data_IF_633475709896
#
_entry.id   IF_633475709896
#
_cell.length_a   1.000
_cell.length_b   1.000
_cell.length_c   1.000
_cell.angle_alpha   90.00
_cell.angle_beta   90.00
_cell.angle_gamma   90.00
#
_symmetry.space_group_name_H-M   'P 1'
#
loop_
_entity.id
_entity.type
_entity.pdbx_description
1 polymer ?
#
# COMPACT_ATOMS: atom_id res chain seq x y z
N UNK A 1 44.94 22.12 30.61
CA UNK A 1 44.86 21.11 29.75
C UNK A 1 43.70 19.86 29.45
N UNK A 2 42.84 19.38 29.99
CA UNK A 2 41.49 18.85 29.61
C UNK A 2 41.03 19.37 28.93
N UNK A 3 40.58 20.67 28.68
CA UNK A 3 39.08 21.23 27.76
C UNK A 3 39.55 21.88 26.52
N UNK A 4 41.55 21.84 26.49
CA UNK A 4 41.68 21.35 24.96
C UNK A 4 41.77 20.54 24.51
N UNK A 5 42.26 19.32 25.07
CA UNK A 5 41.88 17.95 24.62
C UNK A 5 40.87 17.31 24.48
N UNK A 6 39.36 17.70 25.36
CA UNK A 6 38.17 17.97 24.96
C UNK A 6 37.55 18.26 23.58
N UNK A 7 37.74 19.59 22.75
CA UNK A 7 38.09 20.53 22.13
C UNK A 7 38.23 19.74 20.88
N UNK A 8 39.07 18.89 20.92
CA UNK A 8 39.71 18.06 20.12
C UNK A 8 39.15 16.77 19.62
N UNK A 9 38.63 16.60 20.63
CA UNK A 9 38.16 14.73 20.55
C UNK A 9 36.76 15.70 19.71
N UNK A 10 35.73 16.55 20.18
CA UNK A 10 34.95 17.00 19.85
C UNK A 10 34.65 17.50 17.79
N UNK A 11 36.06 18.38 18.02
CA UNK A 11 36.70 18.52 16.44
C UNK A 11 36.88 17.07 15.48
N UNK A 12 37.56 16.50 15.79
CA UNK A 12 37.98 14.75 15.28
C UNK A 12 36.36 13.77 14.83
N UNK A 13 35.29 14.00 15.97
CA UNK A 13 34.40 13.42 16.22
C UNK A 13 33.07 14.07 15.02
N UNK A 14 33.50 15.53 15.13
CA UNK A 14 32.23 16.03 14.32
C UNK A 14 33.01 15.94 12.66
N UNK A 15 34.54 15.89 12.18
CA UNK A 15 34.75 15.42 11.02
C UNK A 15 34.80 14.11 10.98
N UNK A 16 34.88 13.25 11.40
CA UNK A 16 34.38 11.89 11.40
C UNK A 16 33.14 11.57 10.79
N UNK A 17 31.50 12.31 11.57
CA UNK A 17 30.62 12.27 11.11
C UNK A 17 30.19 13.04 10.09
N UNK A 18 30.66 14.04 9.94
CA UNK A 18 31.13 14.87 8.33
C UNK A 18 31.50 13.88 7.29
N UNK A 19 32.18 13.21 7.11
CA UNK A 19 33.24 12.57 6.60
C UNK A 19 32.23 10.47 5.94
N UNK A 20 31.78 10.73 7.20
CA UNK A 20 30.62 9.60 6.99
C UNK A 20 29.65 10.07 6.72
N UNK A 21 28.66 10.99 6.55
CA UNK A 21 27.91 11.49 5.93
C UNK A 21 27.83 11.91 4.53
N UNK A 22 29.29 12.01 3.97
CA UNK A 22 29.70 12.51 3.05
C UNK A 22 29.84 11.13 1.66
N UNK A 23 30.16 9.99 2.65
CA UNK A 23 30.72 8.80 2.23
C UNK A 23 28.90 8.15 1.88
N UNK A 24 28.47 8.17 2.90
CA UNK A 24 26.85 7.57 2.78
C UNK A 24 26.34 8.35 1.58
N UNK A 25 25.81 9.56 1.40
CA UNK A 25 25.65 10.59 0.15
C UNK A 25 26.07 9.94 -1.03
N UNK A 26 27.73 9.85 -1.31
CA UNK A 26 28.27 10.03 -2.76
C UNK A 26 28.21 8.19 -2.82
N UNK A 27 28.09 6.96 -1.88
CA UNK A 27 27.05 5.81 -2.28
C UNK A 27 25.99 5.66 -2.62
N UNK A 28 25.09 6.50 -2.12
CA UNK A 28 23.46 6.86 -2.95
C UNK A 28 23.92 7.00 -4.39
N UNK A 29 24.56 8.40 -4.45
CA UNK A 29 24.71 8.91 -6.06
C UNK A 29 25.15 7.80 -6.88
N UNK A 30 26.30 6.87 -6.21
CA UNK A 30 26.83 6.21 -7.07
C UNK A 30 25.97 4.79 -7.51
N UNK A 31 24.89 4.47 -6.56
CA UNK A 31 23.74 2.85 -6.66
C UNK A 31 23.34 4.07 -7.75
N UNK A 32 22.06 5.27 -7.35
CA UNK A 32 21.84 5.95 -8.36
C UNK A 32 21.99 6.24 -9.91
N UNK A 33 23.51 6.63 -10.13
CA UNK A 33 23.61 6.47 -11.50
C UNK A 33 24.46 5.91 -12.37
N UNK A 34 24.37 4.27 -11.18
CA UNK A 34 25.04 3.12 -12.20
C UNK A 34 23.88 2.47 -12.58
N UNK A 35 22.55 2.59 -12.54
CA UNK A 35 21.60 2.07 -12.78
C UNK A 35 20.52 2.95 -13.57
N UNK A 36 20.73 3.94 -13.54
CA UNK A 36 20.03 4.77 -14.34
C UNK A 36 19.27 4.45 -15.65
N UNK A 37 20.34 4.31 -16.28
CA UNK A 37 20.38 3.78 -17.75
C UNK A 37 19.81 2.57 -18.01
N UNK A 38 18.98 1.63 -17.41
CA UNK A 38 18.42 0.39 -17.10
C UNK A 38 16.79 1.03 -16.84
N UNK A 39 16.96 1.49 -15.96
CA UNK A 39 15.01 2.28 -15.59
C UNK A 39 14.61 2.61 -17.26
N UNK A 40 13.34 2.03 -17.68
CA UNK A 40 12.82 1.87 -18.75
C UNK A 40 11.44 2.12 -19.40
N UNK A 41 11.10 2.73 -20.17
CA UNK A 41 9.21 2.73 -20.09
C UNK A 41 8.78 1.34 -20.34
N UNK A 42 7.61 1.19 -20.39
CA UNK A 42 6.95 -0.13 -20.84
C UNK A 42 6.93 -0.66 -22.05
N UNK A 43 6.98 0.93 -22.68
CA UNK A 43 7.01 0.20 -24.31
C UNK A 43 8.52 -0.10 -24.94
N UNK A 44 9.45 0.21 -24.53
CA UNK A 44 10.68 -0.31 -24.78
C UNK A 44 10.68 -1.88 -23.72
N UNK A 45 10.39 -2.07 -23.03
CA UNK A 45 10.33 -2.79 -22.23
C UNK A 45 9.57 -4.51 -22.90
N UNK A 46 8.92 -4.07 -24.02
CA UNK A 46 8.13 -5.08 -24.75
C UNK A 46 8.83 -5.13 -25.74
N UNK A 47 9.67 -4.12 -26.36
CA UNK A 47 10.67 -4.23 -27.59
C UNK A 47 12.06 -5.30 -27.36
N UNK A 48 12.27 -5.25 -25.66
CA UNK A 48 13.12 -6.76 -25.19
C UNK A 48 12.87 -7.83 -25.52
N UNK A 49 12.72 -8.58 -26.60
CA UNK A 49 12.48 -9.76 -26.89
C UNK A 49 13.51 -10.52 -26.29
N UNK A 50 14.09 -11.22 -25.41
CA UNK A 50 14.75 -11.84 -24.93
C UNK A 50 14.87 -12.10 -23.64
N UNK A 51 13.80 -11.41 -23.13
CA UNK A 51 13.70 -11.06 -21.63
C UNK A 51 13.19 -12.25 -21.06
N UNK A 52 13.69 -13.36 -20.05
CA UNK A 52 13.74 -14.68 -19.53
C UNK A 52 11.92 -14.82 -18.79
N UNK A 53 11.64 -13.62 -18.27
CA UNK A 53 10.65 -13.34 -17.29
C UNK A 53 10.62 -11.73 -16.42
N UNK A 54 9.66 -11.16 -15.77
CA UNK A 54 9.32 -10.49 -15.45
C UNK A 54 9.28 -10.61 -14.06
N UNK A 55 10.04 -10.04 -13.29
CA UNK A 55 10.38 -10.14 -11.76
C UNK A 55 9.60 -9.24 -11.17
N UNK A 56 8.37 -9.66 -10.40
CA UNK A 56 7.63 -8.76 -9.68
C UNK A 56 7.80 -9.23 -7.95
N UNK A 57 8.63 -7.82 -7.67
CA UNK A 57 9.23 -7.43 -6.21
C UNK A 57 8.05 -7.56 -5.27
N UNK A 58 7.96 -8.23 -4.36
CA UNK A 58 6.96 -8.22 -3.23
C UNK A 58 6.80 -6.86 -2.63
N UNK A 59 5.75 -6.70 -2.02
CA UNK A 59 5.49 -5.03 -0.95
C UNK A 59 5.53 -5.99 0.32
N UNK A 60 3.58 -6.04 0.43
CA UNK A 60 3.11 -6.51 1.49
C UNK A 60 1.38 -6.65 1.30
N UNK A 61 0.91 -8.24 1.61
CA UNK A 61 -0.66 -8.52 1.90
C UNK A 61 -0.95 -8.39 3.05
N UNK A 62 -2.34 -7.97 3.24
CA UNK A 62 -3.19 -7.98 4.21
C UNK A 62 -3.67 -9.56 4.58
N UNK A 63 -3.79 -9.56 5.72
CA UNK A 63 -4.42 -11.00 6.90
C UNK A 63 -5.56 -11.06 5.44
N UNK A 64 -6.40 -10.19 5.06
CA UNK A 64 -7.54 -10.13 4.16
C UNK A 64 -6.77 -11.28 3.18
N UNK A 65 -5.99 -11.43 2.17
CA UNK A 65 -5.12 -11.71 1.40
C UNK A 65 -5.58 -10.72 0.31
N UNK A 66 -6.02 -9.23 0.59
CA UNK A 66 -5.70 -8.13 -0.51
C UNK A 66 -4.32 -7.68 -0.78
N UNK A 67 -3.48 -7.56 -1.88
CA UNK A 67 -2.12 -6.69 -1.80
C UNK A 67 -2.59 -5.00 -1.48
N UNK A 68 -1.45 -4.62 -0.80
CA UNK A 68 -1.38 -3.42 -0.54
C UNK A 68 -1.50 -2.71 -1.95
N UNK A 69 -1.74 -1.55 -2.20
CA UNK A 69 -1.76 -0.27 -3.06
C UNK A 69 -0.34 0.17 -3.60
N UNK A 70 0.99 -0.16 -3.15
CA UNK A 70 2.04 -0.31 -3.85
C UNK A 70 2.12 -2.26 -3.95
N UNK A 71 1.74 -2.88 -3.89
CA UNK A 71 1.93 -4.44 -4.65
C UNK A 71 1.21 -4.53 -5.48
N UNK A 72 -0.78 -3.80 -5.56
CA UNK A 72 -1.09 -3.85 -6.47
C UNK A 72 -0.81 -2.99 -7.80
N UNK A 73 -0.25 -2.04 -7.56
CA UNK A 73 0.53 -1.33 -8.99
C UNK A 73 1.46 -2.37 -9.23
N UNK A 74 2.34 -2.84 -8.45
CA UNK A 74 3.64 -3.96 -9.27
C UNK A 74 3.09 -4.65 -10.11
N UNK A 75 2.10 -5.65 -9.25
CA UNK A 75 1.34 -6.69 -10.22
C UNK A 75 0.53 -6.16 -11.02
N UNK A 76 -0.34 -5.41 -11.26
CA UNK A 76 -0.90 -4.50 -12.24
C UNK A 76 -0.05 -4.39 -13.55
N UNK A 77 1.88 -3.39 -13.20
CA UNK A 77 2.58 -3.38 -14.06
C UNK A 77 3.06 -4.71 -14.89
N UNK A 78 3.27 -5.51 -13.90
CA UNK A 78 3.56 -6.91 -14.11
C UNK A 78 2.77 -7.59 -15.43
N UNK A 79 1.52 -7.70 -15.00
CA UNK A 79 0.21 -8.14 -15.54
C UNK A 79 0.46 -7.40 -17.31
N UNK A 80 0.45 -6.17 -16.93
CA UNK A 80 0.47 -5.46 -18.12
C UNK A 80 1.58 -5.84 -19.52
N UNK A 81 2.87 -5.73 -18.71
CA UNK A 81 3.91 -5.67 -18.98
C UNK A 81 4.14 -7.90 -20.38
N UNK A 82 3.66 -8.24 -19.12
CA UNK A 82 3.07 -10.17 -19.68
C UNK A 82 1.94 -10.13 -20.81
N UNK A 83 1.09 -9.65 -20.74
CA UNK A 83 0.04 -9.59 -21.65
C UNK A 83 0.73 -8.48 -22.67
N UNK A 84 1.21 -8.01 -22.73
CA UNK A 84 2.18 -6.93 -23.59
C UNK A 84 2.98 -8.00 -24.70
N UNK A 85 3.75 -8.92 -23.72
CA UNK A 85 4.56 -9.74 -24.42
C UNK A 85 5.99 -9.25 -24.35
N UNK A 86 6.22 -8.46 -23.25
CA UNK A 86 7.27 -8.33 -22.90
C UNK A 86 8.52 -9.52 -22.62
N UNK A 87 7.80 -10.20 -21.96
CA UNK A 87 8.57 -11.79 -21.33
C UNK A 87 7.43 -12.70 -21.16
N UNK A 88 7.96 -14.15 -21.44
CA UNK A 88 7.18 -15.21 -21.69
C UNK A 88 7.09 -15.58 -20.14
N UNK A 89 7.06 -15.07 -18.68
CA UNK A 89 7.28 -15.79 -17.67
C UNK A 89 6.81 -14.52 -16.54
N UNK A 90 6.35 -15.14 -15.64
CA UNK A 90 5.80 -14.09 -14.40
C UNK A 90 6.90 -14.60 -13.02
N UNK A 91 7.81 -13.87 -12.06
CA UNK A 91 8.26 -14.63 -11.16
C UNK A 91 8.17 -13.44 -9.80
N UNK A 92 7.06 -14.11 -9.31
CA UNK A 92 6.52 -13.64 -8.50
C UNK A 92 7.33 -13.62 -7.14
N UNK A 93 8.36 -12.69 -6.62
CA UNK A 93 9.02 -12.82 -5.73
C UNK A 93 8.92 -12.30 -4.08
N UNK A 94 8.91 -12.84 -3.07
CA UNK A 94 8.16 -11.85 -1.80
C UNK A 94 8.13 -13.07 -0.64
N UNK A 95 7.64 -12.81 0.24
CA UNK A 95 7.90 -13.17 1.70
C UNK A 95 6.82 -14.40 2.28
N UNK A 96 7.19 -15.86 2.37
CA UNK A 96 6.54 -16.41 3.03
C UNK A 96 7.38 -17.36 4.21
N UNK A 97 8.08 -16.23 5.08
CA UNK A 97 8.75 -16.55 6.09
C UNK A 97 7.72 -16.92 7.72
N UNK A 98 6.63 -16.34 7.63
CA UNK A 98 6.00 -16.63 8.71
C UNK A 98 4.86 -17.82 8.08
N UNK A 99 4.00 -18.63 8.90
CA UNK A 99 2.77 -19.60 8.74
C UNK A 99 1.49 -19.55 8.10
N UNK A 100 1.37 -17.89 8.70
CA UNK A 100 -0.07 -17.40 7.95
C UNK A 100 -0.51 -16.60 7.31
N UNK A 101 1.36 -16.49 6.61
CA UNK A 101 1.54 -15.03 6.15
C UNK A 101 2.15 -15.32 4.68
N UNK A 102 1.57 -15.54 3.34
CA UNK A 102 2.05 -16.23 1.94
C UNK A 102 1.49 -15.06 0.85
N UNK A 103 2.54 -14.35 0.68
CA UNK A 103 2.46 -13.25 0.00
C UNK A 103 2.09 -13.13 -1.64
N UNK A 104 3.09 -14.56 -1.92
CA UNK A 104 3.60 -14.85 -3.39
C UNK A 104 2.29 -15.60 -3.98
N UNK A 105 1.44 -16.49 -2.89
CA UNK A 105 0.12 -16.71 -3.17
C UNK A 105 -0.77 -15.69 -3.92
N UNK A 106 -1.31 -14.82 -3.35
CA UNK A 106 -2.25 -13.55 -3.35
C UNK A 106 -1.48 -13.19 -4.74
N UNK A 107 0.28 -13.01 -4.97
CA UNK A 107 0.53 -12.29 -6.33
C UNK A 107 -0.14 -13.43 -7.31
N UNK A 108 0.35 -14.66 -7.18
CA UNK A 108 -0.31 -15.47 -8.48
C UNK A 108 -1.58 -15.36 -8.48
N UNK A 109 -2.56 -15.25 -7.46
CA UNK A 109 -3.82 -15.13 -8.07
C UNK A 109 -4.09 -14.37 -8.56
N UNK A 110 -3.79 -13.06 -8.25
CA UNK A 110 -3.79 -11.88 -9.04
C UNK A 110 -3.37 -11.70 -10.46
N UNK A 111 -2.56 -12.35 -10.85
CA UNK A 111 -2.16 -12.96 -12.17
C UNK A 111 -3.12 -13.55 -12.92
N UNK A 112 -3.29 -14.74 -11.91
CA UNK A 112 -4.76 -15.81 -12.34
C UNK A 112 -5.93 -14.94 -12.70
N UNK A 113 -6.65 -14.39 -11.95
CA UNK A 113 -7.86 -13.44 -12.02
C UNK A 113 -7.68 -12.51 -13.46
N UNK A 114 -6.28 -12.16 -13.74
CA UNK A 114 -6.10 -11.26 -14.64
C UNK A 114 -6.10 -12.06 -16.39
N UNK A 115 -5.75 -13.77 -16.28
CA UNK A 115 -6.11 -14.82 -17.35
C UNK A 115 -5.02 -14.82 -17.83
N UNK A 116 -4.15 -14.96 -16.71
CA UNK A 116 -2.46 -15.07 -16.64
C UNK A 116 -2.83 -17.00 -16.81
N UNK A 117 -1.91 -17.51 -17.72
CA UNK A 117 -2.44 -19.54 -17.49
C UNK A 117 -0.81 -19.82 -16.00
N UNK A 118 -1.38 -20.36 -15.02
CA UNK A 118 -0.66 -20.52 -13.49
C UNK A 118 0.77 -21.29 -14.06
N UNK A 119 -0.01 -21.82 -15.17
CA UNK A 119 2.07 -22.23 -15.96
C UNK A 119 3.11 -21.22 -16.25
N UNK A 120 2.82 -20.66 -16.41
CA UNK A 120 3.32 -18.85 -16.52
C UNK A 120 3.74 -18.24 -14.91
N UNK A 121 3.38 -18.53 -14.26
CA UNK A 121 3.41 -17.65 -12.94
C UNK A 121 4.11 -18.39 -12.00
N UNK A 122 5.34 -18.05 -11.66
CA UNK A 122 6.42 -18.56 -10.73
C UNK A 122 6.48 -17.58 -8.91
N UNK A 123 6.25 -18.97 -8.41
CA UNK A 123 6.43 -18.36 -6.40
C UNK A 123 7.81 -18.88 -6.36
N UNK A 124 8.44 -17.55 -6.02
CA UNK A 124 9.66 -17.50 -5.11
C UNK A 124 9.96 -17.26 -3.40
N UNK A 125 9.17 -18.20 -2.77
CA UNK A 125 8.69 -18.00 -1.80
C UNK A 125 9.62 -17.52 -0.46
N UNK A 126 11.30 -17.10 -1.10
CA UNK A 126 12.18 -17.13 0.08
C UNK A 126 12.86 -15.66 -0.47
N UNK A 127 12.17 -14.80 -1.01
CA UNK A 127 12.33 -13.26 -0.77
C UNK A 127 12.39 -12.23 0.00
N UNK A 128 13.37 -12.59 0.97
CA UNK A 128 12.58 -11.95 2.24
C UNK A 128 13.68 -10.80 2.00
N UNK A 129 14.30 -10.22 0.94
CA UNK A 129 14.80 -8.89 0.53
C UNK A 129 15.22 -8.71 -0.98
N UNK A 130 15.17 -7.94 -1.25
CA UNK A 130 15.59 -7.31 -2.92
C UNK A 130 16.78 -8.09 -2.71
N UNK A 131 18.22 -8.49 -2.36
CA UNK A 131 19.28 -9.31 -2.68
C UNK A 131 19.13 -10.75 -3.16
N UNK A 132 18.53 -11.19 -1.93
CA UNK A 132 17.89 -12.01 -2.22
C UNK A 132 17.01 -12.96 -3.19
N UNK A 133 15.66 -11.97 -3.60
CA UNK A 133 14.91 -11.81 -4.90
C UNK A 133 15.59 -11.96 -6.00
N UNK A 134 16.86 -11.03 -6.13
CA UNK A 134 17.44 -11.45 -7.45
C UNK A 134 18.60 -12.68 -7.21
N UNK A 135 19.57 -12.44 -6.16
CA UNK A 135 20.13 -13.65 -6.12
C UNK A 135 19.43 -15.11 -6.95
N UNK A 136 18.49 -15.24 -6.46
CA UNK A 136 17.33 -16.50 -6.22
C UNK A 136 16.56 -16.94 -8.31
N UNK A 137 16.55 -15.52 -7.93
CA UNK A 137 16.24 -15.10 -9.67
C UNK A 137 17.17 -15.95 -10.81
N UNK A 138 18.74 -15.66 -9.79
CA UNK A 138 19.31 -16.09 -11.21
C UNK A 138 20.05 -17.45 -10.71
N UNK A 139 19.89 -17.80 -9.50
CA UNK A 139 20.59 -19.56 -9.35
C UNK A 139 19.25 -20.11 -9.15
N UNK A 140 18.10 -19.80 -8.51
CA UNK A 140 17.65 -20.68 -8.53
C UNK A 140 16.32 -20.71 -9.16
N UNK A 141 15.89 -20.01 -10.30
CA UNK A 141 14.96 -19.71 -11.20
C UNK A 141 16.05 -20.16 -12.86
N UNK A 142 17.49 -19.49 -12.95
CA UNK A 142 17.97 -19.43 -13.95
C UNK A 142 17.77 -18.51 -14.96
N UNK A 143 17.22 -17.45 -14.33
CA UNK A 143 16.94 -16.00 -14.77
C UNK A 143 18.45 -15.40 -15.16
N UNK A 144 18.76 -15.77 -16.76
CA UNK A 144 19.84 -14.66 -17.07
C UNK A 144 19.45 -12.78 -17.27
N UNK A 145 18.15 -12.73 -18.26
CA UNK A 145 17.72 -11.78 -18.49
C UNK A 145 16.48 -11.37 -18.16
N UNK A 146 16.37 -10.22 -17.15
CA UNK A 146 14.80 -10.04 -16.35
C UNK A 146 14.12 -8.60 -16.59
N UNK A 147 13.05 -8.28 -16.59
CA UNK A 147 12.47 -6.97 -16.56
C UNK A 147 11.98 -6.96 -14.54
N UNK A 148 12.58 -6.32 -14.39
CA UNK A 148 12.32 -5.57 -12.51
C UNK A 148 11.56 -4.91 -12.54
N UNK A 149 9.97 -5.33 -11.83
CA UNK A 149 8.58 -4.31 -11.56
C UNK A 149 8.51 -3.95 -10.19
N UNK A 150 8.84 -2.56 -9.73
CA UNK A 150 8.63 -1.94 -8.58
C UNK A 150 8.41 -0.70 -8.45
N UNK A 151 8.62 0.14 -7.74
CA UNK A 151 8.76 1.32 -7.88
C UNK A 151 9.72 2.56 -8.02
N UNK A 152 9.76 3.23 -8.62
CA UNK A 152 11.24 4.10 -9.29
C UNK A 152 11.66 4.10 -8.38
N UNK A 153 12.12 4.47 -6.84
CA UNK A 153 12.71 4.75 -6.01
C UNK A 153 13.45 3.56 -5.54
N UNK A 154 12.85 2.40 -5.83
CA UNK A 154 13.43 1.65 -5.42
C UNK A 154 13.91 0.59 -6.84
N UNK A 155 13.89 0.72 -7.99
CA UNK A 155 14.76 0.15 -9.13
C UNK A 155 15.93 0.86 -9.04
N UNK A 156 16.63 1.82 -8.34
CA UNK A 156 17.93 1.72 -8.50
C UNK A 156 18.90 1.07 -7.35
N UNK A 157 17.62 0.32 -6.77
CA UNK A 157 18.33 -0.48 -5.72
C UNK A 157 18.33 -2.14 -6.09
N UNK A 158 17.44 -1.92 -6.69
CA UNK A 158 17.38 -3.20 -7.64
C UNK A 158 18.09 -3.82 -8.81
N UNK A 159 18.46 -2.97 -9.76
CA UNK A 159 19.39 -2.76 -10.89
C UNK A 159 20.78 -2.79 -10.34
N UNK A 160 20.95 -2.23 -8.85
CA UNK A 160 22.68 -2.32 -8.84
C UNK A 160 22.51 -3.75 -8.25
N UNK A 161 22.10 -4.38 -7.34
CA UNK A 161 22.38 -5.56 -7.25
C UNK A 161 22.30 -6.60 -8.15
N UNK A 162 21.20 -6.56 -9.53
CA UNK A 162 21.41 -7.65 -10.32
C UNK A 162 22.89 -7.31 -11.23
N UNK A 163 23.11 -5.69 -11.35
CA UNK A 163 24.23 -5.44 -11.79
C UNK A 163 25.79 -6.66 -10.90
N UNK A 164 25.77 -6.55 -9.40
CA UNK A 164 26.38 -6.48 -8.96
C UNK A 164 26.41 -8.43 -8.89
N UNK A 165 25.29 -9.03 -8.96
CA UNK A 165 25.47 -10.39 -9.25
C UNK A 165 25.00 -11.03 -10.39
N UNK A 166 26.00 -10.32 -11.75
CA UNK A 166 26.00 -10.50 -13.04
C UNK A 166 24.49 -11.02 -13.68
N UNK A 167 23.72 -10.48 -13.39
CA UNK A 167 21.90 -10.80 -13.97
C UNK A 167 22.06 -9.46 -15.06
N UNK A 168 21.48 -9.80 -15.96
CA UNK A 168 20.68 -8.51 -16.99
C UNK A 168 19.82 -8.36 -16.58
N UNK A 169 19.35 -7.06 -16.36
CA UNK A 169 18.58 -6.34 -15.82
C UNK A 169 17.94 -5.43 -16.17
N UNK A 170 16.70 -5.05 -16.60
CA UNK A 170 15.87 -4.04 -17.05
C UNK A 170 14.89 -3.21 -16.40
N UNK A 171 14.49 -2.14 -15.64
CA UNK A 171 13.27 -1.87 -14.71
C UNK A 171 12.55 -1.33 -15.09
N UNK A 172 11.22 -1.57 -14.90
CA UNK A 172 9.84 -0.42 -15.27
C UNK A 172 9.52 -0.09 -13.77
N UNK A 173 9.08 1.00 -13.89
CA UNK A 173 8.55 2.04 -12.48
C UNK A 173 6.91 1.57 -12.60
N UNK A 174 6.17 1.07 -11.62
CA UNK A 174 4.52 0.51 -11.26
C UNK A 174 4.34 1.75 -10.17
N UNK A 175 5.11 3.28 -10.91
CA UNK A 175 4.33 4.41 -9.75
C UNK A 175 3.01 4.95 -10.70
N UNK A 176 1.80 4.41 -10.78
CA UNK A 176 -0.17 4.80 -11.16
C UNK A 176 0.21 5.98 -10.01
N UNK A 177 0.29 5.44 -9.20
CA UNK A 177 0.11 6.99 -8.04
C UNK A 177 1.24 7.49 -7.35
N UNK A 178 0.77 8.80 -7.05
CA UNK A 178 1.72 9.07 -6.14
C UNK A 178 1.59 8.77 -4.40
N UNK A 179 2.76 8.57 -4.10
CA UNK A 179 2.44 7.17 -2.55
C UNK A 179 2.67 8.62 -1.94
N UNK A 180 1.82 8.85 -0.72
CA UNK A 180 2.06 9.19 0.64
C UNK A 180 3.38 9.00 1.46
N UNK A 181 3.95 9.74 1.69
CA UNK A 181 5.59 9.35 2.89
C UNK A 181 6.74 9.46 1.61
N UNK A 182 6.39 9.48 0.39
CA UNK A 182 7.83 9.31 -0.80
C UNK A 182 9.20 10.03 0.16
N UNK A 183 9.12 11.10 0.73
CA UNK A 183 10.57 11.47 1.50
C UNK A 183 10.82 10.81 2.55
N UNK A 184 10.52 9.92 3.42
CA UNK A 184 10.27 9.08 4.28
C UNK A 184 11.12 7.94 3.77
N UNK A 185 10.39 7.32 2.62
CA UNK A 185 10.68 6.00 1.75
C UNK A 185 12.23 6.62 0.86
N UNK A 186 12.41 7.97 0.58
CA UNK A 186 14.05 8.45 -0.11
C UNK A 186 14.58 8.14 0.89
N UNK A 187 14.62 8.56 2.09
CA UNK A 187 15.92 8.31 3.21
C UNK A 187 16.14 7.22 3.61
N UNK A 188 14.76 5.96 3.94
CA UNK A 188 15.34 4.83 3.54
C UNK A 188 15.90 4.38 2.55
N UNK A 189 15.72 4.73 1.96
CA UNK A 189 16.00 4.19 0.35
C UNK A 189 17.60 3.98 0.31
N UNK A 190 18.30 5.65 1.36
CA UNK A 190 19.40 5.88 1.29
C UNK A 190 20.39 5.10 1.90
N UNK A 191 19.98 4.44 3.09
CA UNK A 191 20.06 3.64 4.30
C UNK A 191 20.60 2.33 3.37
N UNK A 192 19.15 2.08 2.55
CA UNK A 192 18.93 0.64 1.73
C UNK A 192 20.00 0.42 0.90
N UNK A 193 20.42 1.27 0.13
CA UNK A 193 21.17 1.05 -1.16
C UNK A 193 22.72 1.57 -0.46
N UNK A 194 23.02 1.84 0.79
CA UNK A 194 24.28 1.87 1.35
C UNK A 194 24.44 0.37 2.21
N UNK A 195 23.31 -0.20 3.03
CA UNK A 195 23.51 -1.51 2.89
C UNK A 195 23.85 -2.67 2.11
N UNK A 196 23.04 -2.31 0.54
CA UNK A 196 22.99 -3.26 -0.17
C UNK A 196 24.46 -2.75 -1.39
N UNK A 197 25.23 -2.14 -1.18
CA UNK A 197 25.97 -1.69 -1.83
C UNK A 197 26.88 -2.78 -1.41
N UNK A 198 26.78 -2.54 0.23
CA UNK A 198 27.96 -3.52 0.96
C UNK A 198 27.60 -4.99 0.73
N UNK A 199 26.37 -5.08 0.60
CA UNK A 199 26.05 -6.56 0.54
C UNK A 199 26.28 -7.53 -0.63
N UNK A 200 26.21 -6.54 -2.03
CA UNK A 200 26.67 -6.44 -3.56
C UNK A 200 28.17 -6.71 -3.59
N UNK A 201 28.81 -6.05 -2.52
CA UNK A 201 30.02 -6.55 -2.35
C UNK A 201 30.73 -7.82 -2.08
N UNK A 202 30.10 -7.92 -0.35
CA UNK A 202 30.77 -9.20 0.03
C UNK A 202 29.78 -10.28 -0.54
N UNK A 203 28.81 -10.54 -1.37
CA UNK A 203 27.92 -11.70 -1.82
C UNK A 203 27.63 -12.43 -1.03
N UNK A 204 27.29 -12.40 0.02
CA UNK A 204 26.87 -13.56 1.10
C UNK A 204 25.31 -14.66 0.13
N UNK A 205 25.46 -15.53 0.64
CA UNK A 205 24.54 -16.56 0.36
C UNK A 205 23.07 -16.02 0.61
N UNK A 206 22.24 -16.54 0.12
CA UNK A 206 20.79 -16.22 0.52
C UNK A 206 20.21 -17.01 1.63
N UNK A 207 19.55 -16.53 2.18
CA UNK A 207 18.90 -17.44 3.70
C UNK A 207 18.36 -18.81 2.91
N UNK A 208 17.95 -18.83 2.14
CA UNK A 208 17.44 -20.83 1.02
C UNK A 208 17.72 -20.31 -0.24
N UNK A 209 18.46 -20.97 -0.45
CA UNK A 209 18.50 -21.53 -2.30
C UNK A 209 17.97 -22.17 -2.29
N UNK A 210 17.23 -23.74 -2.30
CA UNK A 210 16.57 -24.80 -2.82
C UNK A 210 17.37 -25.55 -3.93
N UNK A 211 16.78 -26.19 -4.48
CA UNK A 211 16.85 -26.61 -5.82
C UNK A 211 16.70 -25.76 -6.53
N UNK A 212 17.20 -26.08 -7.84
CA UNK A 212 16.97 -25.33 -9.69
C UNK A 212 15.94 -25.52 -10.05
N UNK A 213 15.07 -24.59 -10.44
CA UNK A 213 13.45 -24.62 -10.99
C UNK A 213 13.22 -23.51 -12.25
N UNK A 214 14.32 -23.92 -13.18
CA UNK A 214 14.26 -23.11 -14.39
C UNK A 214 12.84 -22.23 -14.59
N UNK A 215 12.79 -21.02 -14.79
CA UNK A 215 11.68 -19.96 -14.92
C UNK A 215 11.52 -20.24 -16.44
N UNK A 216 12.08 -20.85 -17.37
CA UNK A 216 11.81 -21.35 -18.56
C UNK A 216 10.67 -22.39 -18.48
N UNK A 217 10.47 -23.43 -17.58
CA UNK A 217 9.70 -24.74 -17.12
C UNK A 217 8.08 -23.89 -16.78
N UNK A 218 7.87 -25.09 -16.28
CA UNK A 218 6.35 -24.77 -15.23
C UNK A 218 6.52 -23.98 -14.03
N UNK A 219 5.45 -23.20 -14.50
CA UNK A 219 5.26 -21.83 -12.89
C UNK A 219 4.72 -22.82 -11.78
N UNK A 220 3.90 -23.95 -12.00
CA UNK A 220 3.01 -24.59 -11.11
C UNK A 220 4.00 -25.73 -10.02
N UNK A 221 5.28 -26.11 -10.80
CA UNK A 221 6.44 -26.95 -9.93
C UNK A 221 6.77 -25.43 -8.39
N UNK A 222 6.28 -24.45 -8.31
CA UNK A 222 6.51 -23.67 -7.22
C UNK A 222 5.52 -23.18 -6.50
N UNK A 223 3.95 -24.04 -6.62
CA UNK A 223 3.26 -24.03 -5.86
C UNK A 223 3.30 -24.65 -4.60
N UNK A 224 2.46 -24.47 -3.92
CA UNK A 224 2.99 -24.92 -2.57
C UNK A 224 1.37 -25.32 -2.17
N UNK A 225 1.10 -26.74 -1.19
CA UNK A 225 -0.43 -27.24 -0.99
C UNK A 225 -1.32 -26.34 -1.07
N UNK A 226 -1.19 -25.27 -0.15
CA UNK A 226 -2.75 -24.13 -0.97
C UNK A 226 -3.02 -23.59 -2.04
N UNK A 227 -1.93 -23.42 -2.35
CA UNK A 227 -1.48 -22.98 -4.16
C UNK A 227 -2.49 -24.03 -4.99
N UNK A 228 -1.91 -25.34 -5.03
CA UNK A 228 -2.22 -26.48 -5.67
C UNK A 228 -3.87 -26.44 -5.59
N UNK A 229 -4.22 -26.55 -4.82
CA UNK A 229 -6.04 -26.54 -4.11
C UNK A 229 -6.47 -25.26 -4.95
N UNK A 230 -5.64 -24.08 -4.52
CA UNK A 230 -6.43 -23.10 -5.30
C UNK A 230 -6.79 -22.98 -7.04
N UNK A 231 -5.40 -23.40 -7.06
CA UNK A 231 -5.74 -23.37 -9.17
C UNK A 231 -6.80 -24.87 -8.83
N UNK A 232 -7.05 -25.67 -8.60
CA UNK A 232 -7.89 -26.79 -8.58
C UNK A 232 -9.48 -26.46 -8.68
N UNK A 233 -9.36 -25.31 -7.75
CA UNK A 233 -11.06 -24.53 -7.62
C UNK A 233 -11.43 -23.49 -8.51
N UNK A 234 -10.25 -22.65 -9.11
CA UNK A 234 -10.07 -21.64 -9.89
C UNK A 234 -10.61 -21.74 -11.30
N UNK A 235 -11.75 -20.80 -11.12
CA UNK A 235 -12.90 -20.65 -12.46
C UNK A 235 -12.63 -19.17 -12.80
N UNK A 236 -11.85 -19.21 -14.15
CA UNK A 236 -11.33 -18.28 -14.63
C UNK A 236 -12.62 -17.24 -14.96
N UNK A 237 -12.62 -16.15 -14.79
CA UNK A 237 -13.16 -15.26 -15.26
C UNK A 237 -13.94 -14.94 -16.51
N UNK A 238 -15.00 -15.17 -16.75
CA UNK A 238 -15.09 -15.16 -18.23
C UNK A 238 -14.83 -13.58 -18.92
N UNK A 239 -13.89 -13.59 -19.65
CA UNK A 239 -13.51 -12.58 -20.70
C UNK A 239 -14.60 -11.76 -21.85
N UNK A 240 -14.77 -10.73 -21.52
CA UNK A 240 -16.05 -9.81 -22.67
C UNK A 240 -16.12 -10.60 -24.57
N UNK A 241 -14.63 -11.15 -24.72
CA UNK A 241 -14.57 -11.22 -26.18
C UNK A 241 -15.07 -12.48 -26.39
N UNK A 242 -15.83 -13.40 -25.80
CA UNK A 242 -16.35 -14.59 -26.55
C UNK A 242 -17.83 -14.66 -27.08
N UNK A 243 -18.01 -13.09 -27.24
CA UNK A 243 -20.00 -13.03 -27.45
C UNK A 243 -20.00 -12.32 -29.28
N UNK A 244 -18.61 -12.05 -29.79
CA UNK A 244 -19.29 -11.92 -30.87
C UNK A 244 -19.16 -12.93 -32.50
N UNK A 245 -20.13 -13.46 -32.08
CA UNK A 245 -20.79 -13.84 -33.10
C UNK A 245 -21.94 -13.83 -33.55
N UNK A 246 -22.77 -13.14 -34.49
CA UNK A 246 -23.65 -12.65 -35.52
C UNK A 246 -24.93 -13.15 -35.09
N UNK A 247 -25.72 -11.45 -34.73
CA UNK A 247 -27.12 -11.69 -35.29
C UNK A 247 -27.92 -10.58 -34.88
N UNK A 248 -27.42 -9.78 -36.42
CA UNK A 248 -28.64 -8.62 -35.77
C UNK A 248 -29.78 -9.07 -36.89
N UNK A 249 -30.66 -8.53 -36.00
CA UNK A 249 -32.19 -8.81 -36.60
C UNK A 249 -32.27 -6.97 -36.50
N UNK A 250 -32.81 -6.44 -37.28
CA UNK A 250 -33.42 -5.53 -37.57
C UNK A 250 -34.52 -4.71 -36.37
N UNK A 251 -34.78 -3.37 -36.12
CA UNK A 251 -35.79 -3.00 -34.97
C UNK A 251 -37.36 -3.23 -35.60
N UNK A 252 -37.81 -3.89 -34.92
CA UNK A 252 -39.38 -4.08 -35.08
C UNK A 252 -40.09 -3.48 -34.42
N UNK A 253 -40.75 -2.59 -34.61
CA UNK A 253 -41.56 -1.93 -33.50
C UNK A 253 -42.02 -2.76 -32.43
N UNK A 254 -41.93 -2.10 -30.98
CA UNK A 254 -42.86 -2.57 -29.56
C UNK A 254 -44.21 -2.49 -30.01
N UNK A 255 -44.87 -2.69 -29.51
CA UNK A 255 -46.14 -2.65 -28.82
C UNK A 255 -46.45 -2.14 -27.60
N UNK A 256 -46.98 -0.83 -27.55
CA UNK A 256 -47.47 -0.20 -26.30
C UNK A 256 -48.74 -1.12 -25.58
N UNK A 257 -48.55 -1.92 -25.22
CA UNK A 257 -49.60 -2.65 -24.14
C UNK A 257 -49.13 -3.91 -23.40
N UNK A 258 -48.65 -3.69 -22.52
CA UNK A 258 -47.82 -4.83 -21.26
C UNK A 258 -46.83 -3.99 -20.30
N UNK A 259 -47.90 -3.42 -19.70
CA UNK A 259 -47.51 -2.62 -17.90
C UNK A 259 -48.58 -2.42 -17.66
N UNK A 260 -48.92 -3.66 -17.03
CA UNK A 260 -49.92 -4.20 -15.89
C UNK A 260 -49.77 -5.52 -15.66
N UNK A 261 -49.91 -6.34 -14.52
CA UNK A 261 -49.29 -7.26 -13.91
C UNK A 261 -48.12 -8.37 -13.62
N UNK A 262 -46.81 -8.82 -12.79
CA UNK A 262 -47.47 -8.69 -11.49
C UNK A 262 -46.30 -8.76 -10.17
N UNK A 263 -46.83 -7.81 -8.82
CA UNK A 263 -46.20 -7.59 -7.89
C UNK A 263 -47.17 -8.47 -7.25
N UNK A 264 -46.26 -9.69 -7.16
CA UNK A 264 -46.27 -10.73 -6.08
C UNK A 264 -45.41 -10.10 -4.87
N UNK A 265 -45.51 -9.98 -4.06
CA UNK A 265 -44.76 -9.89 -2.44
C UNK A 265 -43.86 -10.96 -1.87
N UNK A 266 -42.78 -10.13 -2.48
CA UNK A 266 -41.55 -10.86 -1.59
C UNK A 266 -41.67 -10.43 -0.15
N UNK A 267 -41.64 -10.93 0.90
CA UNK A 267 -41.59 -10.88 1.76
C UNK A 267 -40.66 -9.71 2.06
N UNK A 268 -41.23 -8.32 2.70
CA UNK A 268 -40.13 -7.19 3.29
C UNK A 268 -39.00 -7.99 4.23
N UNK A 269 -38.32 -8.19 3.91
CA UNK A 269 -37.31 -8.35 5.30
C UNK A 269 -37.53 -7.14 6.11
N UNK A 270 -37.63 -7.58 6.91
CA UNK A 270 -38.04 -6.25 8.38
C UNK A 270 -36.63 -6.33 8.09
N UNK A 271 -36.17 -5.03 8.30
CA UNK A 271 -34.21 -4.28 8.71
C UNK A 271 -34.14 -4.73 10.20
N UNK A 272 -32.95 -5.43 10.32
CA UNK A 272 -32.37 -5.75 11.17
C UNK A 272 -32.33 -4.51 12.34
N UNK A 273 -32.71 -4.66 13.28
CA UNK A 273 -32.59 -3.49 14.39
C UNK A 273 -31.31 -2.76 14.12
N UNK A 274 -31.25 -1.61 14.16
CA UNK A 274 -29.81 -0.76 14.16
C UNK A 274 -29.13 -1.15 15.53
N UNK A 275 -27.79 -1.10 15.48
CA UNK A 275 -26.69 -1.64 16.55
C UNK A 275 -27.08 -0.41 17.49
N UNK A 276 -26.92 -0.83 18.61
CA UNK A 276 -26.54 0.41 19.93
C UNK A 276 -25.45 0.91 19.74
N UNK A 277 -25.72 2.63 19.77
CA UNK A 277 -24.29 3.34 19.65
C UNK A 277 -22.80 2.78 19.91
N UNK A 278 -22.86 2.25 20.57
CA UNK A 278 -21.26 2.04 21.58
C UNK A 278 -21.04 0.85 20.80
N UNK A 279 -21.91 -0.10 19.99
CA UNK A 279 -21.37 -1.25 18.72
C UNK A 279 -20.21 -0.75 18.14
N UNK A 280 -19.10 -1.63 18.11
CA UNK A 280 -18.04 -1.57 17.18
C UNK A 280 -19.28 -1.96 15.44
N UNK A 281 -19.00 -0.59 14.10
CA UNK A 281 -18.98 -1.70 13.56
C UNK A 281 -18.08 -0.98 12.36
N UNK A 282 -18.17 -2.02 11.08
CA UNK A 282 -17.22 -1.56 9.88
C UNK A 282 -18.16 -0.75 9.38
N UNK A 283 -17.19 0.64 9.31
CA UNK A 283 -17.49 1.95 8.75
C UNK A 283 -17.95 1.26 6.74
N UNK A 284 -17.34 0.95 5.89
CA UNK A 284 -17.99 0.52 4.49
C UNK A 284 -19.54 -0.02 4.31
N UNK A 285 -19.81 -0.92 5.75
CA UNK A 285 -20.49 -1.62 5.72
C UNK A 285 -22.26 -0.54 5.95
N UNK A 286 -21.96 0.49 6.50
CA UNK A 286 -22.62 1.76 6.86
C UNK A 286 -22.84 2.16 5.51
N UNK A 287 -21.62 2.79 5.44
CA UNK A 287 -21.42 4.35 4.52
C UNK A 287 -20.16 3.37 3.32
N UNK A 288 -21.11 3.20 2.52
CA UNK A 288 -20.67 2.36 1.13
C UNK A 288 -20.01 3.43 0.38
N UNK A 289 -20.10 4.87 0.31
CA UNK A 289 -19.66 5.81 -0.45
C UNK A 289 -18.21 6.37 0.07
N UNK A 290 -18.36 6.34 1.28
CA UNK A 290 -16.92 6.34 2.29
C UNK A 290 -15.59 5.53 1.56
N UNK A 291 -14.44 6.21 1.20
CA UNK A 291 -13.25 5.14 1.09
C UNK A 291 -12.59 5.41 2.41
N UNK A 292 -12.35 4.04 1.98
CA UNK A 292 -11.43 3.95 3.19
C UNK A 292 -9.49 3.90 2.53
N UNK A 293 -8.77 3.97 3.06
CA UNK A 293 -7.21 4.08 3.26
C UNK A 293 -6.16 4.07 4.69
N UNK A 294 -6.36 3.04 5.37
CA UNK A 294 -6.01 3.27 6.50
C UNK A 294 -4.43 2.89 6.82
N UNK A 295 -4.01 4.06 6.80
CA UNK A 295 -2.74 4.84 6.63
C UNK A 295 -1.09 3.79 7.73
N UNK A 296 -1.67 3.48 8.72
CA UNK A 296 -1.06 2.01 9.77
C UNK A 296 -1.12 1.16 9.02
N UNK A 297 -2.33 0.70 8.77
CA UNK A 297 -2.44 -0.88 7.77
C UNK A 297 -1.11 -0.62 6.57
N UNK A 298 -0.59 0.16 5.98
CA UNK A 298 0.46 0.00 5.39
C UNK A 298 1.70 0.25 5.52
N UNK A 299 2.67 0.82 4.96
CA UNK A 299 3.93 1.21 4.91
C UNK A 299 3.91 2.94 5.06
N UNK A 300 2.43 3.48 4.27
CA UNK A 300 2.37 4.72 4.35
C UNK A 300 1.78 5.60 5.47
N UNK A 301 2.89 5.33 6.20
CA UNK A 301 2.75 6.64 7.80
C UNK A 301 4.04 6.77 8.20
N UNK A 302 4.16 7.80 9.16
CA UNK A 302 5.20 8.49 9.67
C UNK A 302 5.88 7.58 10.02
N UNK A 303 6.04 5.84 10.19
CA UNK A 303 7.11 5.20 11.05
C UNK A 303 7.38 4.42 9.89
N UNK A 304 6.75 4.22 8.51
CA UNK A 304 7.47 3.89 7.78
C UNK A 304 7.43 1.45 7.92
N UNK A 305 6.57 1.49 8.63
CA UNK A 305 6.08 -0.07 9.54
C UNK A 305 4.56 0.36 9.15
N UNK A 306 4.78 -1.44 9.04
CA UNK A 306 2.91 -1.57 9.41
C UNK A 306 2.60 -1.73 10.56
N UNK A 307 1.50 -1.12 10.84
CA UNK A 307 1.43 -1.21 12.61
C UNK A 307 0.23 -1.84 13.00
N UNK A 308 -0.87 -2.02 11.60
CA UNK A 308 -2.13 -2.52 11.95
C UNK A 308 -1.86 -4.34 11.46
N UNK A 309 -2.46 -4.95 11.72
CA UNK A 309 -2.90 -6.73 10.82
C UNK A 309 -4.07 -6.07 10.71
N UNK A 310 -4.85 -5.25 10.49
CA UNK A 310 -6.35 -5.14 9.50
C UNK A 310 -6.32 -4.05 8.65
N UNK A 311 -7.19 -3.92 7.93
CA UNK A 311 -7.40 -3.48 7.31
C UNK A 311 -8.83 -2.40 6.86
N UNK A 312 -9.53 -3.25 7.37
CA UNK A 312 -10.87 -2.69 7.59
C UNK A 312 -11.06 -1.33 9.04
N UNK A 313 -11.80 -0.43 8.50
CA UNK A 313 -11.78 0.85 9.18
C UNK A 313 -13.64 0.90 10.44
N UNK A 314 -12.95 0.13 11.34
CA UNK A 314 -14.06 0.39 12.43
C UNK A 314 -14.33 1.78 13.34
N UNK A 315 -15.77 1.67 13.65
CA UNK A 315 -15.97 3.42 15.03
C UNK A 315 -17.24 2.37 15.58
N UNK A 316 -17.58 2.89 16.49
CA UNK A 316 -18.56 3.10 17.48
C UNK A 316 -19.43 3.80 16.47
N UNK A 317 -20.99 2.83 16.25
CA UNK A 317 -22.26 2.73 15.71
C UNK A 317 -22.39 4.78 15.71
N UNK A 318 -22.65 5.10 16.74
CA UNK A 318 -22.79 6.44 17.07
C UNK A 318 -22.42 7.31 15.92
N UNK A 319 -20.96 7.08 15.78
CA UNK A 319 -19.92 8.05 15.43
C UNK A 319 -20.28 7.75 13.52
N UNK A 320 -20.42 6.72 13.63
CA UNK A 320 -21.18 6.22 11.82
C UNK A 320 -21.97 6.92 11.31
N UNK A 321 -22.96 7.08 12.68
CA UNK A 321 -23.84 7.76 12.45
C UNK A 321 -24.10 9.46 12.08
N UNK A 322 -23.39 9.87 12.75
CA UNK A 322 -22.71 11.28 12.29
C UNK A 322 -21.98 11.96 11.69
N UNK A 323 -20.61 10.94 10.84
CA UNK A 323 -19.83 10.62 10.00
C UNK A 323 -20.81 10.11 8.38
N UNK A 324 -22.08 9.86 8.95
CA UNK A 324 -23.14 9.75 7.12
C UNK A 324 -23.30 10.98 7.02
N UNK A 325 -23.72 11.89 7.97
CA UNK A 325 -24.10 13.16 7.55
C UNK A 325 -23.08 14.27 7.04
N UNK A 326 -21.83 13.89 7.37
CA UNK A 326 -20.60 14.63 7.03
C UNK A 326 -20.78 14.13 5.53
N UNK A 327 -20.71 12.86 5.31
CA UNK A 327 -20.54 12.04 4.13
C UNK A 327 -21.42 13.00 2.86
N UNK A 328 -22.90 12.80 3.53
CA UNK A 328 -23.89 13.56 2.77
C UNK A 328 -23.55 14.70 2.39
N UNK A 329 -23.31 16.09 2.89
CA UNK A 329 -22.91 17.41 3.29
C UNK A 329 -22.27 17.68 1.98
N UNK A 330 -20.73 16.65 2.09
CA UNK A 330 -19.92 16.58 1.41
C UNK A 330 -20.22 16.41 0.14
N UNK A 331 -20.66 15.20 -0.16
CA UNK A 331 -21.23 14.81 -1.61
C UNK A 331 -22.06 15.94 -2.41
N UNK A 332 -22.66 16.56 -1.65
CA UNK A 332 -23.62 17.54 -2.36
C UNK A 332 -22.89 18.65 -2.84
N UNK A 333 -21.54 18.68 -2.30
CA UNK A 333 -20.43 19.48 -2.81
C UNK A 333 -19.04 18.89 -3.74
N UNK A 334 -19.57 17.57 -4.13
CA UNK A 334 -18.77 17.39 -4.69
C UNK A 334 -17.80 16.32 -4.29
N UNK A 335 -17.82 16.23 -2.89
CA UNK A 335 -16.45 15.49 -2.78
C UNK A 335 -17.00 14.47 -1.79
N UNK A 336 -16.12 13.15 -1.40
CA UNK A 336 -16.44 12.15 -0.48
C UNK A 336 -15.63 12.39 0.59
N UNK A 337 -15.50 11.40 1.78
CA UNK A 337 -14.13 11.37 2.93
C UNK A 337 -13.60 9.97 2.79
N UNK A 338 -12.46 10.26 2.44
CA UNK A 338 -11.22 9.03 3.19
C UNK A 338 -10.39 8.82 4.20
N UNK A 339 -10.66 7.97 4.57
CA UNK A 339 -10.11 7.56 5.96
C UNK A 339 -8.92 7.27 6.15
N UNK A 340 -8.32 7.61 6.90
CA UNK A 340 -6.58 7.44 7.18
C UNK A 340 -6.37 6.75 8.36
N UNK A 341 -7.15 7.20 9.28
CA UNK A 341 -7.45 6.24 10.48
C UNK A 341 -8.71 6.06 11.69
N UNK A 342 -8.77 5.48 11.73
CA UNK A 342 -9.86 5.30 12.96
C UNK A 342 -9.86 4.41 14.19
N UNK A 343 -10.47 3.24 14.57
CA UNK A 343 -10.44 2.19 15.99
C UNK A 343 -8.82 2.24 15.63
N UNK A 344 -8.15 2.46 16.86
CA UNK A 344 -6.73 2.30 17.24
C UNK A 344 -6.20 1.29 18.07
N UNK A 345 -6.06 0.00 17.94
CA UNK A 345 -6.10 -0.84 19.51
C UNK A 345 -4.35 -0.48 19.88
N UNK A 346 -4.86 -0.97 21.39
CA UNK A 346 -4.10 -0.29 22.44
C UNK A 346 -2.44 -0.68 22.22
N UNK A 347 -2.55 -1.84 21.53
CA UNK A 347 -1.19 -2.32 21.28
C UNK A 347 -0.46 -2.10 20.02
N UNK A 348 -1.18 -1.44 19.42
CA UNK A 348 -0.94 -0.29 17.69
C UNK A 348 -0.40 0.76 18.65
N UNK A 349 -0.88 1.53 19.54
CA UNK A 349 -0.72 2.99 19.94
C UNK A 349 1.13 2.60 20.46
N UNK A 350 1.28 1.39 21.31
CA UNK A 350 2.16 0.95 21.95
C UNK A 350 3.27 0.57 20.73
N UNK A 351 3.29 0.18 19.68
CA UNK A 351 4.43 0.03 18.19
C UNK A 351 4.48 1.81 18.08
N UNK A 352 3.43 2.71 17.63
CA UNK A 352 3.51 3.78 17.87
C UNK A 352 4.47 4.67 18.67
N UNK A 353 4.18 4.23 19.51
CA UNK A 353 5.29 5.14 20.92
C UNK A 353 6.83 4.67 20.80
N UNK A 354 6.81 3.31 20.54
CA UNK A 354 8.57 2.64 20.68
C UNK A 354 8.79 3.50 19.16
N UNK A 355 8.16 3.53 18.08
CA UNK A 355 9.09 4.28 17.18
C UNK A 355 9.43 5.79 17.55
N UNK A 356 8.34 6.53 17.68
CA UNK A 356 8.74 8.12 17.98
C UNK A 356 7.89 8.84 19.40
N UNK A 357 8.36 8.05 20.43
CA UNK A 357 8.20 8.29 21.95
C UNK A 357 8.11 9.98 21.88
N UNK A 358 7.59 10.90 21.17
CA UNK A 358 7.14 12.44 21.54
C UNK A 358 5.89 12.58 21.74
N UNK A 359 5.25 12.48 23.52
CA UNK A 359 3.79 12.89 23.58
C UNK A 359 2.88 14.15 23.10
N UNK A 360 4.05 15.10 22.04
CA UNK A 360 3.24 16.13 21.09
C UNK A 360 2.46 15.35 19.79
N UNK A 361 3.49 14.43 19.38
CA UNK A 361 2.52 13.87 17.74
C UNK A 361 1.88 12.24 18.22
N UNK A 362 2.46 11.82 19.50
CA UNK A 362 1.96 10.35 19.71
C UNK A 362 1.55 10.41 21.32
N UNK A 363 0.42 10.17 21.61
CA UNK A 363 -0.52 9.94 22.68
C UNK A 363 0.64 8.82 23.51
N UNK A 364 1.25 9.38 24.89
CA UNK A 364 1.86 8.37 25.84
C UNK A 364 1.00 6.90 26.26
N UNK A 365 1.15 5.65 25.84
CA UNK A 365 0.05 4.98 26.38
C UNK A 365 0.36 3.85 27.81
N UNK A 366 1.64 4.56 28.20
CA UNK A 366 1.98 4.73 30.10
C UNK A 366 1.18 5.53 30.13
N UNK A 367 0.48 6.51 30.35
CA UNK A 367 -0.10 7.58 30.91
C UNK A 367 -1.73 7.76 30.05
N UNK A 368 -2.31 7.77 29.34
CA UNK A 368 -3.62 7.77 28.58
C UNK A 368 -3.60 7.00 27.07
N UNK A 369 -4.43 6.65 27.00
CA UNK A 369 -5.30 6.28 25.81
C UNK A 369 -5.25 6.83 24.81
N UNK A 370 -4.90 6.39 23.59
CA UNK A 370 -5.15 7.50 22.20
C UNK A 370 -6.55 7.48 22.32
N UNK A 371 -7.24 8.85 21.54
CA UNK A 371 -8.05 9.04 21.63
C UNK A 371 -9.67 8.03 20.64
N UNK A 372 -8.44 7.32 19.37
CA UNK A 372 -8.87 6.61 18.34
C UNK A 372 -8.85 5.61 18.84
N UNK A 373 -8.33 4.18 20.30
CA UNK A 373 -8.67 3.66 20.91
C UNK A 373 -9.58 3.52 21.68
N UNK A 374 -10.78 4.52 21.45
CA UNK A 374 -12.25 4.68 21.58
C UNK A 374 -13.06 4.43 21.13
N UNK A 375 -12.51 4.29 19.65
CA UNK A 375 -13.66 4.11 18.11
C UNK A 375 -14.52 5.17 18.25
N UNK A 376 -14.26 6.39 18.29
CA UNK A 376 -14.77 7.41 18.45
C UNK A 376 -13.83 9.15 17.45
N UNK A 377 -12.77 9.35 17.10
CA UNK A 377 -11.82 9.52 16.54
C UNK A 377 -11.97 9.05 15.41
N UNK A 378 -11.53 9.62 14.25
CA UNK A 378 -10.66 9.59 13.13
C UNK A 378 -10.20 10.81 11.96
N UNK A 379 -9.09 10.35 11.74
CA UNK A 379 -8.46 11.15 10.85
C UNK A 379 -8.71 10.73 9.07
N UNK A 380 -9.31 12.07 8.84
CA UNK A 380 -9.90 12.14 7.32
C UNK A 380 -9.22 13.33 6.20
N UNK A 381 -9.59 12.71 5.35
CA UNK A 381 -9.47 13.77 3.85
C UNK A 381 -10.27 14.02 3.06
N UNK A 382 -10.78 14.76 2.04
CA UNK A 382 -11.11 15.19 0.95
C UNK A 382 -10.77 14.35 -0.22
N UNK A 383 -11.74 13.53 -1.04
CA UNK A 383 -11.16 13.53 -2.55
C UNK A 383 -12.30 13.74 -3.04
N UNK A 384 -12.60 14.35 -4.43
CA UNK A 384 -13.50 14.26 -5.41
C UNK A 384 -14.55 12.96 -5.61
N UNK A 385 -15.55 13.19 -6.11
CA UNK A 385 -16.02 11.71 -6.35
C UNK A 385 -15.91 10.87 -7.02
N UNK A 386 -14.59 10.71 -8.40
CA UNK A 386 -14.05 10.29 -8.88
C UNK A 386 -12.86 9.62 -8.15
N UNK A 387 -12.66 10.21 -7.08
CA UNK A 387 -11.50 9.89 -6.12
C UNK A 387 -9.81 10.00 -6.54
N UNK A 388 -10.07 11.52 -6.69
CA UNK A 388 -8.57 12.29 -6.62
C UNK A 388 -8.81 12.97 -5.55
N UNK A 389 -7.58 13.12 -5.10
CA UNK A 389 -7.34 13.82 -4.15
C UNK A 389 -7.00 15.46 -4.68
N UNK A 390 -7.48 15.72 -3.42
CA UNK A 390 -7.68 17.74 -3.09
C UNK A 390 -6.43 17.91 -2.45
N UNK A 391 -6.48 19.12 -2.95
CA UNK A 391 -4.92 19.99 -2.31
C UNK A 391 -5.64 20.83 -0.73
N UNK A 392 -4.70 19.28 -0.16
CA UNK A 392 -5.17 19.72 1.48
C UNK A 392 -3.80 20.83 2.50
N UNK A 393 -3.61 21.59 3.50
CA UNK A 393 -2.56 22.03 3.88
C UNK A 393 -1.31 21.44 3.81
N UNK A 394 -1.43 20.01 4.02
CA UNK A 394 -0.27 19.21 4.72
C UNK A 394 -0.35 17.81 3.99
N UNK A 395 0.47 16.69 4.26
CA UNK A 395 -0.27 15.18 4.08
C UNK A 395 0.02 14.77 5.13
N UNK A 396 -0.98 13.73 5.56
CA UNK A 396 -0.89 12.90 6.96
C UNK A 396 0.26 12.53 7.65
N UNK A 397 0.39 12.91 8.56
CA UNK A 397 1.48 12.85 9.74
C UNK A 397 2.51 13.23 9.64
N UNK A 398 2.02 14.58 8.78
CA UNK A 398 3.08 15.91 8.58
C UNK A 398 3.35 16.63 10.43
N UNK A 399 4.51 16.39 10.85
CA UNK A 399 4.61 17.26 12.21
C UNK A 399 5.15 18.30 12.20
N UNK A 400 4.85 19.36 10.75
CA UNK A 400 5.32 20.40 10.64
C UNK A 400 4.38 21.62 10.93
N UNK A 401 4.31 22.98 11.44
CA UNK A 401 3.39 23.67 11.86
C UNK A 401 2.36 23.74 10.67
N UNK A 402 2.79 23.74 9.92
CA UNK A 402 1.54 23.88 8.41
C UNK A 402 0.59 23.03 8.62
N UNK A 403 0.78 21.51 9.61
CA UNK A 403 -1.14 20.56 9.66
C UNK A 403 -1.64 21.26 10.99
N UNK A 404 -1.40 22.35 11.33
CA UNK A 404 -1.88 22.97 12.25
C UNK A 404 -3.17 23.46 11.51
N UNK A 405 -4.12 24.22 12.58
CA UNK A 405 -5.01 24.78 12.02
C UNK A 405 -5.49 26.07 11.77
N UNK A 406 -4.07 26.78 11.63
CA UNK A 406 -4.00 27.99 11.27
C UNK A 406 -3.69 27.81 10.08
N UNK A 407 -4.46 28.10 8.82
CA UNK A 407 -4.67 28.11 7.74
C UNK A 407 -4.08 29.42 6.89
N UNK A 408 -3.54 29.91 7.57
CA UNK A 408 -2.98 31.88 6.62
C UNK A 408 -1.73 31.35 6.30
N UNK A 409 -1.14 30.12 6.39
CA UNK A 409 0.30 29.63 6.04
C UNK A 409 0.31 29.27 5.11
N UNK A 410 -0.50 28.50 4.47
CA UNK A 410 -0.68 27.35 3.68
C UNK A 410 -1.55 28.25 2.28
N UNK A 411 -1.46 27.26 0.95
CA UNK A 411 -1.48 27.96 -0.51
C UNK A 411 -3.77 27.98 0.05
N UNK A 412 -4.02 28.83 -0.34
CA UNK A 412 -5.57 29.28 -0.64
C UNK A 412 -6.46 28.20 -0.75
N UNK A 413 -6.00 27.27 -1.96
CA UNK A 413 -6.61 26.36 -2.15
C UNK A 413 -7.11 25.37 -1.18
N UNK A 414 -5.80 24.75 -0.58
CA UNK A 414 -5.88 23.94 0.46
C UNK A 414 -6.65 24.47 1.53
N UNK A 415 -6.20 25.71 2.10
CA UNK A 415 -7.01 26.32 3.40
C UNK A 415 -8.77 26.24 3.13
N UNK A 416 -9.18 26.76 1.57
CA UNK A 416 -10.26 26.18 1.45
C UNK A 416 -10.75 25.23 1.84
N UNK A 417 -10.26 24.20 1.24
CA UNK A 417 -10.53 22.58 1.41
C UNK A 417 -10.46 22.32 2.79
N UNK A 418 -9.72 22.39 3.17
CA UNK A 418 -9.07 22.10 4.96
C UNK A 418 -10.65 23.06 6.07
N UNK A 419 -10.43 24.20 5.54
CA UNK A 419 -11.64 24.67 6.36
C UNK A 419 -13.23 24.66 5.76
N UNK A 420 -13.65 23.69 4.65
CA UNK A 420 -14.58 22.86 4.19
C UNK A 420 -14.95 22.08 4.70
N UNK A 421 -13.93 20.90 5.03
CA UNK A 421 -13.86 19.52 6.19
C UNK A 421 -14.00 19.80 7.81
N UNK A 422 -13.14 21.19 7.86
CA UNK A 422 -13.47 21.14 9.76
C UNK A 422 -14.54 21.85 9.55
N UNK A 423 -15.56 22.67 8.33
CA UNK A 423 -17.41 23.31 9.04
C UNK A 423 -18.18 22.19 8.72
N UNK A 424 -17.82 21.11 7.98
CA UNK A 424 -18.79 20.32 8.08
C UNK A 424 -18.59 19.27 8.73
N UNK A 425 -17.51 18.91 9.08
CA UNK A 425 -17.03 17.89 10.51
C UNK A 425 -17.86 18.51 11.92
N UNK A 426 -17.31 19.66 12.04
CA UNK A 426 -18.04 20.21 13.19
C UNK A 426 -19.27 20.68 13.39
N UNK A 427 -20.11 20.64 12.18
CA UNK A 427 -21.25 21.09 12.32
C UNK A 427 -22.23 19.45 12.59
N UNK A 428 -21.47 18.33 11.99
CA UNK A 428 -22.17 17.15 11.93
C UNK A 428 -21.54 16.34 13.81
N UNK A 429 -20.99 17.19 14.45
CA UNK A 429 -20.49 17.02 15.97
C UNK A 429 -19.64 16.39 16.24
N UNK A 430 -18.22 16.62 15.34
CA UNK A 430 -17.17 16.22 15.42
C UNK A 430 -16.20 17.49 16.47
N UNK A 431 -15.30 17.29 17.10
CA UNK A 431 -14.01 18.08 18.06
C UNK A 431 -13.12 18.23 16.93
N UNK A 432 -12.98 19.03 16.32
CA UNK A 432 -11.41 19.25 15.72
C UNK A 432 -10.05 19.32 16.43
N UNK A 433 -9.08 18.67 16.63
CA UNK A 433 -7.62 18.80 17.07
C UNK A 433 -7.02 19.93 16.70
N UNK A 434 -6.74 20.93 17.53
CA UNK A 434 -5.85 22.24 16.90
C UNK A 434 -4.37 21.90 16.32
N UNK A 435 -3.76 20.61 16.42
CA UNK A 435 -2.66 19.89 15.73
C UNK A 435 -2.45 19.92 14.63
N UNK A 436 -3.58 18.99 14.56
CA UNK A 436 -3.47 18.47 12.90
C UNK A 436 -5.04 18.56 12.30
N UNK A 437 -5.20 18.97 11.06
CA UNK A 437 -5.97 19.36 10.56
C UNK A 437 -7.05 18.26 10.02
N UNK A 438 -6.50 17.19 9.93
CA UNK A 438 -7.12 15.62 9.70
C UNK A 438 -8.21 14.87 10.41
N UNK A 439 -7.70 15.63 12.07
CA UNK A 439 -7.85 14.69 12.97
C UNK A 439 -9.52 15.70 13.57
N UNK A 440 -10.40 14.50 14.11
CA UNK A 440 -11.44 14.97 14.28
C UNK A 440 -11.86 13.61 15.23
N UNK A 441 -12.77 13.92 16.48
CA UNK A 441 -12.67 13.27 17.75
C UNK A 441 -14.15 13.60 18.04
N UNK A 442 -15.46 12.21 17.80
CA UNK A 442 -16.56 12.71 17.93
C UNK A 442 -16.96 13.32 19.86
N UNK A 443 -17.99 14.47 19.67
CA UNK A 443 -18.30 15.36 20.78
C UNK A 443 -18.94 13.89 21.45
N UNK A 444 -19.54 12.81 21.47
CA UNK A 444 -20.01 11.44 22.65
C UNK A 444 -18.75 11.19 23.35
N UNK A 445 -18.77 10.72 24.17
CA UNK A 445 -17.76 9.82 25.06
C UNK A 445 -18.00 8.14 25.14
N UNK A 446 -16.91 7.62 24.73
CA UNK A 446 -17.33 6.03 24.82
C UNK A 446 -15.54 5.73 25.17
N UNK A 447 -16.51 4.40 25.98
CA UNK A 447 -15.07 3.95 26.93
C UNK A 447 -14.26 3.11 26.12
N UNK A 448 -13.02 3.29 26.59
CA UNK A 448 -12.13 2.22 25.99
C UNK A 448 -12.51 0.42 25.60
N UNK A 449 -12.70 -0.04 24.56
CA UNK A 449 -12.50 -1.64 24.87
C UNK A 449 -11.46 -2.46 24.56
N UNK A 450 -10.84 -2.91 25.50
CA UNK A 450 -9.41 -3.46 24.76
C UNK A 450 -10.17 -5.45 24.68
N UNK A 451 -11.28 -5.30 24.90
CA UNK A 451 -11.26 -6.84 23.98
C UNK A 451 -11.74 -6.89 22.87
N UNK A 452 -12.58 -5.69 21.94
CA UNK A 452 -12.62 -5.67 20.43
C UNK A 452 -11.58 -5.94 19.61
N UNK A 453 -10.97 -6.79 19.19
CA UNK A 453 -10.04 -7.28 18.01
C UNK A 453 -10.59 -7.15 16.87
N UNK A 454 -10.28 -5.53 15.76
CA UNK A 454 -10.81 -5.92 14.21
C UNK A 454 -10.74 -7.47 13.55
N UNK A 455 -11.80 -7.70 13.06
CA UNK A 455 -11.77 -9.12 12.12
C UNK A 455 -10.87 -8.77 10.78
#
# INVERSE_FOLDING_TARGET
MKKRILKRIVLVLLCLGLLGGIAVLSINSYVKKSAADQIISPEEAVELTDADCILVLGCYVFDSGRPSDMLADRLRRGIELYQAGAAPKLLMSGDHGQKDYNEVKAMKLKAMEAGIPSEDVFMDHAGFSTYESIYRARDVFAADKVIIVTQEYHLYRALYIANALGVEAYGVAADYHTYVGQANREVREILARNKDFATSILKPNPTYLGEVIPVSGDGNLTNDEEMEEAVKTFEPVPTPEDDVQSNHPEPSELPEDALEEEKKDAPVATPAPEPEKETFVQIESWLPDVRTELRYATENNFTGQIIYTFDDAWLRYGTVQKLSKAQELLAEQGYLLLIWDAFRPTAAQWKLWEVFPDPVYVANPEKEYSSHSRGNTVDVTLVTSDGEFVEMPTEFDDFSSLADRDYSDVPEEAAKNALLLETVMTDCGFKPYSGEWWHFSDTDAYPVDESFVPN
#
